data_IF_292721834513
#
_entry.id   IF_292721834513
#
_cell.length_a   1.000
_cell.length_b   1.000
_cell.length_c   1.000
_cell.angle_alpha   90.00
_cell.angle_beta   90.00
_cell.angle_gamma   90.00
#
_symmetry.space_group_name_H-M   'P 1'
#
loop_
_entity.id
_entity.type
_entity.pdbx_description
1 polymer ?
#
# COMPACT_ATOMS: atom_id res chain seq x y z
N UNK A 1 -7.11 -34.86 -43.44
CA UNK A 1 -7.35 -34.20 -44.46
C UNK A 1 -8.19 -34.99 -45.50
N UNK A 2 -9.14 -35.61 -46.41
CA UNK A 2 -10.73 -34.47 -45.91
C UNK A 2 -11.61 -35.79 -45.04
N UNK A 3 -12.96 -36.11 -45.46
CA UNK A 3 -13.89 -35.48 -46.26
C UNK A 3 -15.22 -35.70 -45.45
N UNK A 4 -15.48 -34.49 -44.50
CA UNK A 4 -17.10 -33.68 -44.88
C UNK A 4 -17.68 -33.87 -45.67
N UNK A 5 -18.97 -33.44 -45.18
CA UNK A 5 -20.70 -33.52 -45.08
C UNK A 5 -20.95 -33.97 -43.87
N UNK A 6 -22.61 -33.79 -43.52
CA UNK A 6 -23.47 -32.47 -44.00
C UNK A 6 -23.24 -31.06 -42.99
N UNK A 7 -24.28 -29.71 -43.42
CA UNK A 7 -25.17 -29.11 -43.17
C UNK A 7 -25.91 -29.12 -41.06
N UNK A 8 -25.99 -28.23 -40.80
CA UNK A 8 -26.76 -27.29 -41.06
C UNK A 8 -26.77 -25.56 -40.61
N UNK A 9 -27.48 -24.51 -41.61
CA UNK A 9 -27.74 -23.28 -40.78
C UNK A 9 -27.51 -22.67 -39.37
N UNK A 10 -27.01 -21.81 -39.27
CA UNK A 10 -27.04 -20.38 -39.90
C UNK A 10 -28.45 -19.32 -39.96
N UNK A 11 -28.33 -18.38 -38.43
CA UNK A 11 -29.19 -17.34 -38.41
C UNK A 11 -28.49 -16.53 -37.38
N UNK A 12 -27.54 -15.13 -37.51
CA UNK A 12 -28.70 -14.70 -38.05
C UNK A 12 -29.31 -13.66 -37.45
N UNK A 13 -29.12 -12.71 -36.55
CA UNK A 13 -30.43 -11.85 -35.93
C UNK A 13 -29.85 -10.56 -35.83
N UNK A 14 -29.94 -9.66 -36.35
CA UNK A 14 -29.35 -8.49 -36.20
C UNK A 14 -30.58 -7.19 -35.69
N UNK A 15 -30.76 -7.23 -34.26
CA UNK A 15 -31.48 -6.54 -33.36
C UNK A 15 -31.14 -5.14 -33.05
N UNK A 16 -31.42 -4.34 -34.05
CA UNK A 16 -31.10 -2.70 -33.20
C UNK A 16 -32.16 -1.93 -33.27
N UNK A 17 -32.31 -1.73 -31.61
CA UNK A 17 -33.58 -1.08 -30.67
C UNK A 17 -32.92 -0.14 -30.01
N UNK A 18 -33.59 1.24 -29.63
CA UNK A 18 -32.57 2.27 -29.32
C UNK A 18 -33.48 2.72 -27.63
N UNK A 19 -32.24 3.73 -26.90
CA UNK A 19 -32.56 4.65 -25.83
C UNK A 19 -33.98 4.30 -24.87
N UNK A 20 -33.86 3.99 -23.66
CA UNK A 20 -34.14 4.60 -22.33
C UNK A 20 -33.15 4.20 -21.32
N UNK A 21 -33.29 5.34 -20.33
CA UNK A 21 -32.52 4.63 -19.19
C UNK A 21 -33.25 4.34 -18.04
N UNK A 22 -32.29 3.40 -17.68
CA UNK A 22 -33.20 2.52 -16.43
C UNK A 22 -32.40 2.60 -15.38
N UNK A 23 -32.24 3.45 -14.20
CA UNK A 23 -31.54 3.52 -12.94
C UNK A 23 -31.49 1.96 -12.42
N UNK A 24 -30.81 0.67 -12.05
CA UNK A 24 -30.89 0.04 -11.74
C UNK A 24 -30.37 -0.25 -10.49
N UNK A 25 -31.69 -0.69 -9.69
CA UNK A 25 -31.37 -0.91 -8.00
C UNK A 25 -30.09 -0.54 -7.01
N UNK A 26 -30.50 0.67 -6.50
CA UNK A 26 -29.45 0.75 -5.37
C UNK A 26 -30.50 -0.51 -4.35
N UNK A 27 -29.89 -1.24 -4.08
CA UNK A 27 -29.88 -2.17 -2.59
C UNK A 27 -28.75 -1.65 -1.36
N UNK A 28 -29.93 -1.34 -0.51
CA UNK A 28 -28.61 -1.08 0.39
C UNK A 28 -27.98 -2.17 1.12
N UNK A 29 -27.26 -2.76 0.46
CA UNK A 29 -26.34 -3.88 1.22
C UNK A 29 -25.91 -3.29 2.66
N UNK A 30 -25.85 -4.31 3.24
CA UNK A 30 -25.78 -3.61 5.16
C UNK A 30 -24.45 -2.73 5.00
N UNK A 31 -25.23 -1.67 5.92
CA UNK A 31 -23.71 -1.09 6.22
C UNK A 31 -23.29 -1.57 7.18
N UNK A 32 -22.21 -2.05 7.23
CA UNK A 32 -21.44 -2.91 8.63
C UNK A 32 -20.39 -1.91 8.75
N UNK A 33 -21.30 -0.83 9.84
CA UNK A 33 -20.61 0.10 10.57
C UNK A 33 -19.32 -0.41 10.69
N UNK A 34 -17.88 -0.14 10.63
CA UNK A 34 -16.83 -0.60 11.10
C UNK A 34 -16.86 -0.12 12.67
N UNK A 35 -17.11 -1.39 13.39
CA UNK A 35 -16.95 -0.66 14.58
C UNK A 35 -15.67 -0.32 14.76
N UNK A 36 -15.55 1.26 15.56
CA UNK A 36 -14.59 2.02 16.03
C UNK A 36 -13.58 1.58 16.59
N UNK A 37 -12.88 0.55 16.22
CA UNK A 37 -12.03 -0.26 16.98
C UNK A 37 -10.87 0.42 17.01
N UNK A 38 -11.01 1.80 18.71
CA UNK A 38 -9.79 2.70 19.15
C UNK A 38 -8.65 1.70 18.92
N UNK A 39 -7.98 2.18 18.14
CA UNK A 39 -6.93 1.47 18.11
C UNK A 39 -5.56 2.30 18.67
N UNK A 40 -5.45 1.48 20.00
CA UNK A 40 -4.55 2.18 21.48
C UNK A 40 -3.19 2.13 20.95
N UNK A 41 -2.90 3.59 20.32
CA UNK A 41 -1.73 3.50 19.88
C UNK A 41 -0.64 4.13 20.62
N UNK A 42 0.12 2.64 21.35
CA UNK A 42 1.09 2.87 22.39
C UNK A 42 2.16 3.87 22.21
N UNK A 43 2.15 4.59 22.02
CA UNK A 43 3.46 5.76 21.10
C UNK A 43 4.65 5.41 22.44
N UNK A 44 4.89 3.94 21.99
CA UNK A 44 6.33 4.43 22.51
C UNK A 44 7.55 5.41 22.11
N UNK A 45 8.20 6.08 22.65
CA UNK A 45 9.19 7.35 22.09
C UNK A 45 10.42 6.82 21.81
N UNK A 46 10.43 6.66 20.60
CA UNK A 46 11.89 6.52 20.08
C UNK A 46 12.79 7.23 20.08
N UNK A 47 13.89 6.95 21.03
CA UNK A 47 15.53 7.73 20.68
C UNK A 47 15.86 7.91 19.98
N UNK A 48 16.27 9.37 19.13
CA UNK A 48 17.18 9.45 17.93
C UNK A 48 18.34 8.00 17.67
N UNK A 49 18.86 7.96 17.35
CA UNK A 49 20.11 6.80 16.78
C UNK A 49 21.50 7.88 17.17
N UNK A 50 22.20 7.16 17.56
CA UNK A 50 23.30 7.39 18.14
C UNK A 50 24.51 5.90 17.64
N UNK A 51 23.71 4.95 17.04
CA UNK A 51 25.65 4.25 16.63
C UNK A 51 25.86 4.73 15.11
N UNK A 52 27.22 4.46 14.90
CA UNK A 52 28.15 4.45 13.79
C UNK A 52 27.92 4.28 12.44
N UNK A 53 26.78 3.21 12.51
CA UNK A 53 26.66 2.84 10.86
C UNK A 53 24.86 2.78 11.00
N UNK A 54 24.28 3.79 10.62
CA UNK A 54 22.79 3.82 10.51
C UNK A 54 21.99 2.70 9.72
N UNK A 55 22.55 2.35 8.32
CA UNK A 55 22.39 1.39 7.06
C UNK A 55 22.79 -0.03 7.36
N UNK A 56 23.56 -0.49 8.63
CA UNK A 56 23.35 -1.66 8.97
C UNK A 56 22.05 -2.30 9.71
N UNK A 57 21.56 -3.08 8.85
CA UNK A 57 20.20 -3.59 9.24
C UNK A 57 19.97 -4.42 10.44
N UNK A 58 19.47 -3.94 11.28
CA UNK A 58 19.29 -4.76 12.76
C UNK A 58 19.27 -6.58 12.33
N UNK A 59 19.82 -7.35 13.31
CA UNK A 59 19.78 -8.71 13.39
C UNK A 59 19.17 -9.48 14.36
N UNK A 60 17.87 -10.21 14.60
CA UNK A 60 17.11 -10.17 13.78
C UNK A 60 16.50 -9.31 13.07
N UNK A 61 15.37 -9.23 11.89
CA UNK A 61 14.87 -7.86 11.22
C UNK A 61 14.05 -8.20 12.22
N UNK A 62 13.50 -6.79 12.43
CA UNK A 62 12.07 -6.70 13.63
C UNK A 62 10.52 -7.41 12.83
N UNK A 63 9.70 -7.84 13.15
CA UNK A 63 8.60 -8.18 12.94
C UNK A 63 7.31 -7.49 12.73
N UNK A 64 7.52 -5.78 13.05
CA UNK A 64 6.54 -5.15 13.37
C UNK A 64 5.69 -4.83 12.09
N UNK A 65 4.45 -4.47 12.36
CA UNK A 65 3.65 -3.97 11.04
C UNK A 65 4.95 -2.93 10.08
N UNK A 66 4.08 -3.28 8.50
CA UNK A 66 4.93 -2.49 7.84
C UNK A 66 5.04 -1.09 7.70
N UNK A 67 6.03 -0.21 7.83
CA UNK A 67 6.20 1.25 7.79
C UNK A 67 6.48 1.60 9.36
N UNK A 68 6.60 0.10 10.62
CA UNK A 68 6.75 0.95 12.05
C UNK A 68 8.49 1.42 11.90
N UNK A 69 8.41 2.57 12.55
CA UNK A 69 9.75 3.40 12.73
C UNK A 69 11.19 2.67 13.38
N UNK A 70 12.13 2.14 12.72
CA UNK A 70 12.92 1.39 13.87
C UNK A 70 14.40 2.21 14.01
N UNK A 71 14.58 3.36 13.52
CA UNK A 71 15.30 4.12 13.50
C UNK A 71 15.34 5.38 13.17
N UNK A 72 15.58 6.47 14.08
CA UNK A 72 15.95 8.02 12.96
C UNK A 72 17.18 8.93 13.60
N UNK A 73 17.24 9.20 12.70
CA UNK A 73 18.30 10.49 13.55
C UNK A 73 18.39 11.58 12.06
N UNK A 74 18.77 12.75 12.57
CA UNK A 74 18.91 13.97 12.03
C UNK A 74 19.94 13.63 10.51
N UNK A 75 19.54 14.38 9.13
CA UNK A 75 20.44 14.47 8.11
C UNK A 75 21.09 15.31 7.92
N UNK A 76 22.82 14.46 7.44
CA UNK A 76 23.89 15.67 7.39
C UNK A 76 23.61 16.34 5.96
N UNK A 77 22.38 17.15 5.88
CA UNK A 77 22.19 18.02 4.66
C UNK A 77 20.76 19.03 5.22
N UNK A 78 21.39 20.30 4.88
CA UNK A 78 19.84 21.39 5.20
C UNK A 78 18.87 21.51 3.99
N UNK A 79 17.66 21.70 4.54
CA UNK A 79 16.52 21.89 3.43
C UNK A 79 15.85 23.22 4.36
N UNK A 80 15.35 24.14 3.02
CA UNK A 80 14.90 25.32 3.63
C UNK A 80 13.60 25.71 4.09
N UNK A 81 13.37 25.93 5.32
CA UNK A 81 12.41 25.44 6.22
C UNK A 81 11.35 24.45 6.62
N UNK A 82 12.78 23.55 7.10
CA UNK A 82 12.11 22.47 7.25
C UNK A 82 13.71 21.16 8.01
N UNK A 83 13.77 20.50 8.64
CA UNK A 83 14.08 19.66 9.76
C UNK A 83 14.07 18.28 8.47
N UNK A 84 15.29 17.50 7.92
CA UNK A 84 15.59 16.71 7.25
C UNK A 84 16.08 15.69 8.54
N UNK A 85 15.49 14.33 7.97
CA UNK A 85 15.76 13.21 8.97
C UNK A 85 16.25 11.87 8.15
N UNK A 86 17.07 11.22 8.08
CA UNK A 86 17.16 9.74 8.46
C UNK A 86 16.56 9.06 8.92
N UNK A 87 15.46 8.06 8.38
CA UNK A 87 14.48 7.51 8.63
C UNK A 87 15.01 5.69 8.30
N UNK A 88 14.80 4.50 9.23
CA UNK A 88 14.86 3.40 8.98
C UNK A 88 13.33 2.52 9.45
N UNK A 89 12.62 2.01 8.35
CA UNK A 89 11.34 0.86 8.82
C UNK A 89 10.91 -0.23 7.95
N UNK A 90 10.50 -1.02 8.79
CA UNK A 90 9.93 -2.29 8.61
C UNK A 90 9.00 -2.19 7.25
N UNK A 91 9.32 -3.23 6.24
CA UNK A 91 8.61 -3.42 5.25
C UNK A 91 9.25 -4.74 4.53
N UNK A 92 8.72 -5.18 3.05
CA UNK A 92 8.16 -6.25 2.84
C UNK A 92 9.05 -6.81 1.56
N UNK A 93 9.63 -7.72 1.05
CA UNK A 93 10.47 -7.51 0.00
C UNK A 93 9.64 -7.97 -1.35
N UNK A 94 9.54 -8.42 -2.55
CA UNK A 94 8.93 -8.85 -3.32
C UNK A 94 8.69 -10.24 -3.61
N UNK A 95 9.37 -11.14 -2.80
CA UNK A 95 9.21 -12.14 -2.14
C UNK A 95 8.23 -12.44 -0.99
N UNK A 96 7.94 -11.41 -0.34
CA UNK A 96 7.38 -11.68 1.22
C UNK A 96 8.36 -11.87 2.32
N UNK A 97 9.65 -11.53 2.25
CA UNK A 97 10.23 -11.81 3.48
C UNK A 97 10.32 -10.29 3.82
N UNK A 98 10.35 -10.07 5.18
CA UNK A 98 10.24 -9.39 6.42
C UNK A 98 11.95 -8.57 6.18
N UNK A 99 11.59 -6.98 5.70
CA UNK A 99 13.12 -6.52 5.48
C UNK A 99 12.80 -4.86 6.15
N UNK A 100 14.13 -4.28 6.57
CA UNK A 100 14.54 -2.62 6.75
C UNK A 100 14.36 -1.80 5.48
N UNK A 101 13.98 -0.38 5.48
CA UNK A 101 13.98 0.30 4.11
C UNK A 101 14.35 1.63 4.75
N UNK A 102 15.29 2.82 4.23
CA UNK A 102 16.03 3.63 4.73
C UNK A 102 15.62 4.34 4.12
N UNK A 103 15.04 6.01 4.07
CA UNK A 103 14.95 6.52 3.45
C UNK A 103 14.69 8.46 3.89
N UNK A 104 14.36 9.40 3.59
CA UNK A 104 14.75 10.99 3.98
C UNK A 104 13.48 11.73 4.13
N UNK A 105 12.84 12.02 5.44
CA UNK A 105 11.55 12.68 5.95
C UNK A 105 12.43 14.09 5.72
N UNK A 106 11.68 15.08 4.84
CA UNK A 106 11.79 16.42 5.67
C UNK A 106 10.35 17.30 5.98
N UNK A 107 10.82 17.94 7.77
CA UNK A 107 9.23 17.97 8.89
C UNK A 107 9.35 19.29 8.39
N UNK A 108 8.55 19.99 8.19
CA UNK A 108 8.51 21.49 8.05
C UNK A 108 8.89 22.62 9.57
N UNK A 109 8.97 23.44 9.57
CA UNK A 109 9.62 24.04 10.62
C UNK A 109 8.56 25.17 11.15
N UNK A 110 7.78 25.30 10.43
CA UNK A 110 6.40 26.17 10.76
C UNK A 110 5.09 25.26 9.82
#
# INVERSE_FOLDING_TARGET
MPRSRRALLLTLSLALVAVAPACSGSSPDAASTPADAEATTTTTTLAAFDGSDFYAAPDPIPTDPHGTLVRFQEADFDVPDATAYQIMYTSESIAGDPIVVTGIASVPTA
#
